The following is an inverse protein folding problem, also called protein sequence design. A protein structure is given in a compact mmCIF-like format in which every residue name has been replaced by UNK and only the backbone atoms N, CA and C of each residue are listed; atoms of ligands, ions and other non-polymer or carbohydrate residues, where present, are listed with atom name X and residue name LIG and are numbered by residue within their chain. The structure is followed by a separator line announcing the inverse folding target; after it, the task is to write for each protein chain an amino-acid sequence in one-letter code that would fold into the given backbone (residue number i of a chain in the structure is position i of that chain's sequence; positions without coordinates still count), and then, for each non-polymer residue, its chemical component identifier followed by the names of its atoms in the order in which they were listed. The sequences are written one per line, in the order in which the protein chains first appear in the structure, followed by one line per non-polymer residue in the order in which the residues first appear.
data_IF_619380277337
#
_entry.id   IF_619380277337
#
_cell.length_a   1.000
_cell.length_b   1.000
_cell.length_c   1.000
_cell.angle_alpha   90.00
_cell.angle_beta   90.00
_cell.angle_gamma   90.00
#
_symmetry.space_group_name_H-M   'P 1'
#
loop_
_entity.id
_entity.type
_entity.pdbx_description
1 polymer ?
#
# COMPACT_ATOMS: atom_id res chain seq x y z
N UNK A 1 8.70 8.58 -12.26
CA UNK A 1 10.12 9.30 -12.01
C UNK A 1 11.17 9.58 -13.05
N UNK A 2 10.69 11.08 -13.13
CA UNK A 2 11.50 12.03 -14.35
C UNK A 2 12.72 12.18 -14.04
N UNK A 3 13.17 11.70 -15.08
CA UNK A 3 14.85 11.19 -15.11
C UNK A 3 16.30 12.59 -15.50
N UNK A 4 15.83 13.72 -14.57
CA UNK A 4 16.24 15.12 -14.89
C UNK A 4 17.48 15.43 -14.82
N UNK A 5 17.34 14.73 -13.50
CA UNK A 5 19.10 15.31 -12.26
C UNK A 5 19.87 14.25 -11.31
N UNK A 6 20.44 13.18 -12.56
CA UNK A 6 21.08 12.12 -11.81
C UNK A 6 22.47 12.51 -12.51
N UNK A 7 23.64 12.64 -11.55
CA UNK A 7 24.63 12.95 -12.04
C UNK A 7 25.58 11.65 -12.28
N UNK A 8 26.42 12.06 -13.48
CA UNK A 8 27.35 10.67 -14.38
C UNK A 8 27.42 9.29 -13.23
N UNK A 9 28.14 9.70 -11.98
CA UNK A 9 28.43 8.16 -11.49
C UNK A 9 26.67 7.52 -11.20
N UNK A 10 25.67 8.13 -10.56
CA UNK A 10 24.32 7.68 -10.58
C UNK A 10 24.09 6.93 -11.47
N UNK A 11 24.42 7.70 -12.87
CA UNK A 11 23.67 6.92 -14.48
C UNK A 11 24.57 5.62 -14.55
N UNK A 12 26.00 5.65 -14.18
CA UNK A 12 26.42 4.65 -14.57
C UNK A 12 26.50 3.54 -13.62
N UNK A 13 26.33 3.70 -12.53
CA UNK A 13 25.53 2.49 -11.69
C UNK A 13 24.53 2.25 -11.64
N UNK A 14 23.33 3.12 -11.97
CA UNK A 14 21.84 2.37 -12.62
C UNK A 14 21.81 2.01 -13.89
N UNK A 15 22.50 2.15 -15.02
CA UNK A 15 22.48 1.06 -16.02
C UNK A 15 23.33 -0.03 -15.60
N UNK A 16 24.39 -0.05 -15.17
CA UNK A 16 24.99 -1.45 -14.53
C UNK A 16 24.12 -2.21 -13.95
N UNK A 17 23.37 -1.58 -13.12
CA UNK A 17 22.36 -2.20 -11.92
C UNK A 17 21.06 -2.76 -12.99
N UNK A 18 20.82 -2.15 -14.02
CA UNK A 18 20.02 -3.10 -14.95
C UNK A 18 20.23 -3.56 -15.67
N UNK A 19 21.86 -3.53 -16.36
CA UNK A 19 22.38 -4.70 -17.21
C UNK A 19 22.74 -5.98 -15.98
N UNK A 20 23.03 -5.99 -14.99
CA UNK A 20 23.05 -6.96 -14.16
C UNK A 20 21.45 -7.98 -13.35
N UNK A 21 21.09 -6.82 -13.28
CA UNK A 21 19.29 -7.43 -13.05
C UNK A 21 18.79 -7.57 -14.03
N UNK A 22 18.92 -7.43 -15.31
CA UNK A 22 17.93 -7.47 -16.19
C UNK A 22 17.41 -9.46 -16.72
N UNK A 23 18.54 -9.80 -16.58
CA UNK A 23 18.40 -12.14 -16.08
C UNK A 23 17.54 -12.20 -14.99
N UNK A 24 17.24 -11.14 -14.05
CA UNK A 24 16.45 -11.75 -12.82
C UNK A 24 15.05 -12.22 -13.20
N UNK A 25 14.17 -12.84 -13.14
CA UNK A 25 12.70 -12.99 -13.44
C UNK A 25 12.08 -12.67 -12.52
N UNK A 26 11.61 -11.48 -12.72
CA UNK A 26 10.50 -10.45 -11.76
C UNK A 26 8.98 -11.18 -11.31
N UNK A 27 8.82 -12.49 -11.72
CA UNK A 27 7.69 -13.22 -11.81
C UNK A 27 8.01 -13.95 -10.53
N UNK A 28 9.45 -14.59 -10.96
CA UNK A 28 10.00 -15.35 -10.31
C UNK A 28 10.46 -14.94 -8.05
N UNK A 29 10.26 -13.53 -8.71
CA UNK A 29 10.76 -12.40 -7.23
C UNK A 29 9.70 -12.37 -6.83
N UNK A 30 8.65 -11.95 -7.42
CA UNK A 30 7.11 -11.71 -7.16
C UNK A 30 6.95 -12.80 -6.53
N UNK A 31 6.88 -13.93 -6.79
CA UNK A 31 6.34 -15.24 -6.55
C UNK A 31 7.03 -15.58 -4.86
N UNK A 32 8.35 -15.79 -5.22
CA UNK A 32 8.87 -15.76 -3.55
C UNK A 32 8.53 -14.60 -2.25
N UNK A 33 8.15 -13.70 -2.82
CA UNK A 33 8.03 -12.74 -2.09
C UNK A 33 6.77 -12.72 -1.54
N UNK A 34 5.02 -13.37 -2.19
CA UNK A 34 4.08 -14.05 -2.18
C UNK A 34 4.32 -14.80 -1.12
N UNK A 35 5.25 -16.08 -1.31
CA UNK A 35 5.30 -17.67 -0.39
C UNK A 35 5.57 -16.97 0.92
N UNK A 36 6.87 -16.20 1.24
CA UNK A 36 7.44 -15.30 2.60
C UNK A 36 6.24 -14.69 2.94
N UNK A 37 5.49 -13.72 2.22
CA UNK A 37 4.44 -13.31 2.75
C UNK A 37 3.31 -13.72 3.51
N UNK A 38 3.07 -15.40 2.85
CA UNK A 38 2.08 -15.82 3.60
C UNK A 38 2.25 -16.51 4.74
N UNK A 39 3.65 -17.05 4.75
CA UNK A 39 3.82 -17.10 5.85
C UNK A 39 4.11 -16.41 7.21
N UNK A 40 3.80 -15.66 6.95
CA UNK A 40 3.64 -14.25 8.47
C UNK A 40 2.63 -14.61 9.24
N UNK A 41 1.31 -15.45 8.12
CA UNK A 41 0.20 -15.82 9.38
C UNK A 41 0.44 -16.12 10.52
N UNK A 42 1.45 -17.11 10.80
CA UNK A 42 1.85 -17.69 11.73
C UNK A 42 2.47 -17.20 12.83
N UNK A 43 1.87 -16.00 13.22
CA UNK A 43 1.93 -15.09 14.29
C UNK A 43 1.94 -15.44 15.13
N UNK A 44 1.77 -15.45 16.43
CA UNK A 44 1.08 -15.25 17.45
C UNK A 44 0.64 -13.95 18.53
N UNK A 45 1.80 -12.91 17.61
CA UNK A 45 1.34 -11.12 18.07
C UNK A 45 -0.30 -10.57 18.01
N UNK A 46 -0.16 -10.04 18.86
CA UNK A 46 -1.64 -9.36 19.14
C UNK A 46 -1.59 -8.47 17.88
N UNK A 47 -0.54 -7.93 17.17
CA UNK A 47 -0.31 -6.98 15.93
C UNK A 47 0.12 -7.40 15.02
N UNK A 48 -0.72 -6.49 14.12
CA UNK A 48 -0.21 -6.76 12.51
C UNK A 48 0.29 -6.31 12.15
N UNK A 49 1.11 -5.42 10.68
CA UNK A 49 1.86 -4.52 10.04
C UNK A 49 1.19 -4.22 8.63
N UNK A 50 0.63 -3.11 7.66
CA UNK A 50 1.50 -3.53 6.13
C UNK A 50 2.48 -3.05 6.35
N UNK A 51 3.41 -3.69 5.54
CA UNK A 51 4.91 -3.89 5.36
C UNK A 51 5.36 -3.47 3.65
N UNK A 52 4.16 -3.04 2.89
CA UNK A 52 3.97 -2.48 1.85
C UNK A 52 4.21 -1.12 1.31
N UNK A 53 3.29 -0.62 1.92
CA UNK A 53 2.85 0.99 2.13
C UNK A 53 3.96 1.48 3.17
N UNK A 54 3.92 2.83 2.94
CA UNK A 54 4.78 3.85 3.46
C UNK A 54 4.45 4.89 5.12
N UNK A 55 2.92 4.21 5.76
CA UNK A 55 2.20 4.77 6.76
C UNK A 55 3.26 4.94 7.80
N UNK A 56 4.14 3.99 7.85
CA UNK A 56 5.27 3.38 8.96
C UNK A 56 4.61 3.14 10.12
N UNK A 57 5.06 3.55 11.31
CA UNK A 57 4.43 3.08 12.50
C UNK A 57 2.84 2.63 13.14
N UNK A 58 2.25 3.67 11.97
CA UNK A 58 1.05 4.14 11.66
C UNK A 58 0.03 2.85 11.24
N UNK A 59 0.36 2.05 10.45
CA UNK A 59 0.20 0.50 10.16
C UNK A 59 0.63 -0.78 10.87
N UNK A 60 0.58 -0.21 12.17
CA UNK A 60 1.23 -1.12 13.41
C UNK A 60 -0.19 -1.36 13.85
N UNK A 61 -1.16 -2.26 13.51
CA UNK A 61 -2.60 -2.26 14.72
C UNK A 61 -2.60 -3.89 15.32
N UNK A 62 -3.66 -3.44 16.26
CA UNK A 62 -4.63 -4.96 16.59
C UNK A 62 -4.93 -5.45 15.38
N UNK A 63 -4.37 -6.91 15.98
CA UNK A 63 -5.16 -7.92 14.54
C UNK A 63 -6.63 -7.92 14.86
N UNK A 64 -7.30 -7.79 15.89
CA UNK A 64 -8.54 -8.09 16.45
C UNK A 64 -9.80 -7.01 14.82
N UNK A 65 -8.83 -5.75 14.62
CA UNK A 65 -9.57 -5.02 14.01
C UNK A 65 -9.97 -5.79 12.29
N UNK A 66 -8.70 -6.71 11.90
CA UNK A 66 -9.25 -7.47 11.00
C UNK A 66 -9.78 -8.66 11.09
N UNK A 67 -10.01 -9.31 11.90
CA UNK A 67 -11.05 -10.82 12.64
C UNK A 67 -11.86 -10.80 11.50
N UNK A 68 -12.68 -10.40 10.89
CA UNK A 68 -14.13 -10.46 10.32
C UNK A 68 -14.13 -9.46 8.90
N UNK A 69 -14.78 -9.75 7.96
CA UNK A 69 -15.00 -8.62 6.94
C UNK A 69 -16.94 -8.90 7.45
N UNK A 70 -16.88 -7.09 7.25
CA UNK A 70 -18.42 -6.94 7.25
C UNK A 70 -18.85 -6.19 5.93
N UNK A 71 -20.36 -6.34 5.71
CA UNK A 71 -20.69 -5.68 4.44
C UNK A 71 -21.09 -4.47 4.73
N UNK A 72 -20.67 -3.16 3.80
CA UNK A 72 -20.88 -2.02 4.23
C UNK A 72 -21.51 -1.18 2.93
N UNK A 73 -22.58 -0.35 2.82
CA UNK A 73 -22.60 0.28 1.88
C UNK A 73 -21.87 1.75 1.23
N UNK A 74 -20.67 2.16 0.16
CA UNK A 74 -20.27 2.66 0.11
C UNK A 74 -20.71 3.26 -1.77
N UNK A 75 -21.21 4.61 -2.14
CA UNK A 75 -21.36 4.91 -3.54
C UNK A 75 -22.52 4.08 -3.65
N UNK A 76 -23.53 3.49 -2.53
CA UNK A 76 -24.57 2.91 -3.56
C UNK A 76 -24.71 1.92 -3.83
N UNK A 77 -23.27 0.97 -3.23
CA UNK A 77 -22.86 -0.11 -3.65
C UNK A 77 -22.43 -1.49 -2.40
N UNK A 78 -22.54 -2.44 -2.13
CA UNK A 78 -22.16 -3.06 -1.02
C UNK A 78 -20.89 -3.53 -1.02
N UNK A 79 -19.77 -3.27 -0.22
CA UNK A 79 -18.43 -3.51 -0.22
C UNK A 79 -18.08 -4.33 1.35
N UNK A 80 -17.41 -5.34 0.92
CA UNK A 80 -16.34 -5.77 2.21
C UNK A 80 -15.52 -5.01 3.10
N UNK A 81 -15.79 -4.81 3.90
CA UNK A 81 -14.62 -4.16 4.72
C UNK A 81 -14.42 -4.83 6.01
N UNK A 82 -12.97 -4.38 6.25
CA UNK A 82 -12.86 -4.86 7.92
C UNK A 82 -13.75 -4.36 9.06
N UNK A 83 -14.07 -5.13 9.89
CA UNK A 83 -15.10 -4.86 11.11
C UNK A 83 -14.31 -3.58 12.12
N UNK A 84 -12.92 -3.59 12.08
CA UNK A 84 -12.46 -2.32 12.68
C UNK A 84 -11.95 -1.17 11.96
N UNK A 85 -12.69 -0.83 10.28
CA UNK A 85 -12.24 0.02 9.56
C UNK A 85 -12.10 1.08 10.88
N UNK A 86 -12.92 1.84 11.58
CA UNK A 86 -13.01 2.89 12.54
C UNK A 86 -11.75 3.00 12.94
N UNK A 87 -11.03 2.04 13.74
CA UNK A 87 -9.78 2.08 14.30
C UNK A 87 -8.85 1.74 13.05
N UNK A 88 -9.15 1.70 11.88
CA UNK A 88 -7.91 2.01 10.69
C UNK A 88 -7.74 2.88 10.02
N UNK A 89 -9.11 4.06 9.74
CA UNK A 89 -9.14 4.54 9.51
C UNK A 89 -8.87 6.18 10.34
N UNK A 90 -9.19 5.88 11.30
CA UNK A 90 -8.73 7.41 12.17
C UNK A 90 -7.08 7.09 12.45
N UNK A 91 -6.35 6.05 12.47
CA UNK A 91 -5.01 5.72 13.35
C UNK A 91 -4.02 6.37 11.52
N UNK A 92 -4.48 5.35 10.76
CA UNK A 92 -4.18 6.23 9.41
C UNK A 92 -4.07 7.52 9.23
N UNK A 93 -5.31 8.17 9.09
CA UNK A 93 -6.02 9.43 8.75
C UNK A 93 -6.27 10.42 9.24
N UNK A 94 -6.57 10.27 10.86
CA UNK A 94 -7.23 11.11 11.87
C UNK A 94 -8.11 11.30 11.53
N UNK A 95 -8.89 12.77 11.88
CA UNK A 95 -10.43 13.11 11.74
C UNK A 95 -10.61 12.31 9.92
N UNK A 96 -10.93 11.54 9.75
CA UNK A 96 -11.33 10.99 8.32
C UNK A 96 -12.33 11.06 7.84
N UNK A 97 -13.47 11.50 8.47
CA UNK A 97 -14.52 12.22 8.05
C UNK A 97 -14.58 13.80 7.83
N UNK A 98 -13.64 14.52 8.36
CA UNK A 98 -13.68 15.72 7.56
C UNK A 98 -12.43 15.68 6.73
N UNK A 99 -13.37 16.42 5.37
CA UNK A 99 -13.09 16.47 4.20
C UNK A 99 -11.41 17.85 4.43
N UNK A 100 -10.47 17.34 4.17
CA UNK A 100 -9.65 18.17 3.62
C UNK A 100 -9.70 19.64 3.44
N UNK A 101 -9.29 20.54 2.91
CA UNK A 101 -9.43 22.23 2.75
C UNK A 101 -9.39 21.95 1.17
N UNK A 102 -10.27 22.31 0.04
CA UNK A 102 -11.02 22.76 -1.26
C UNK A 102 -9.28 22.46 -1.44
N UNK A 103 -8.44 23.12 -1.63
CA UNK A 103 -7.38 23.10 -1.96
C UNK A 103 -5.94 22.14 -2.06
N UNK A 104 -6.57 21.47 -1.33
CA UNK A 104 -5.60 19.52 -0.89
C UNK A 104 -6.78 18.54 -1.20
N UNK A 105 -8.07 19.20 -2.16
CA UNK A 105 -8.76 17.68 -2.78
C UNK A 105 -8.44 17.34 -4.32
N UNK A 106 -6.96 17.13 -4.13
CA UNK A 106 -6.28 17.31 -5.33
C UNK A 106 -5.46 16.03 -5.57
N UNK A 107 -5.97 14.91 -6.64
CA UNK A 107 -5.27 13.87 -6.75
C UNK A 107 -3.59 13.83 -6.78
N UNK A 108 -2.77 13.20 -5.87
CA UNK A 108 -1.25 12.92 -5.91
C UNK A 108 -1.08 11.96 -6.94
N UNK A 109 -1.83 11.42 -7.36
CA UNK A 109 -1.38 10.17 -8.40
C UNK A 109 -1.51 10.71 -9.75
N UNK A 110 -0.09 10.90 -10.81
CA UNK A 110 -0.19 10.82 -12.25
C UNK A 110 -1.32 9.62 -12.96
N UNK A 111 -2.61 9.58 -12.54
CA UNK A 111 -3.31 8.32 -12.77
C UNK A 111 -5.28 8.93 -12.90
N UNK A 112 -5.52 8.77 -14.26
CA UNK A 112 -6.80 9.09 -14.41
C UNK A 112 -7.57 7.85 -14.32
N UNK A 113 -8.33 7.24 -13.39
CA UNK A 113 -9.61 6.04 -13.38
C UNK A 113 -10.50 6.31 -14.06
N UNK A 114 -10.85 5.21 -14.56
CA UNK A 114 -12.53 5.05 -14.88
C UNK A 114 -12.86 4.09 -14.42
N UNK A 115 -14.71 4.26 -14.00
CA UNK A 115 -15.11 2.63 -13.90
C UNK A 115 -15.54 2.18 -14.56
N UNK A 116 -15.01 0.74 -14.75
CA UNK A 116 -15.66 0.17 -16.16
C UNK A 116 -16.46 -0.62 -15.99
N UNK A 117 -17.83 -0.77 -16.11
CA UNK A 117 -18.72 -0.97 -16.27
C UNK A 117 -18.73 -2.58 -16.74
#
# INVERSE_FOLDING_TARGET
MDNKDRGLLKNVIFKATQLLFRTIDLNRMAQKMNIIAMSSGESNSSLCADLVWGYSEKEIMPREIFNKAISAVFEGRERCIPVGYDTFLTNIYGNYMELPPIEKQIAHHNITAYYKE
#
